data_IF_282594719603
#
_entry.id   IF_282594719603
#
_cell.length_a   1.000
_cell.length_b   1.000
_cell.length_c   1.000
_cell.angle_alpha   90.00
_cell.angle_beta   90.00
_cell.angle_gamma   90.00
#
_symmetry.space_group_name_H-M   'P 1'
#
loop_
_entity.id
_entity.type
_entity.pdbx_description
1 polymer ?
#
# COMPACT_ATOMS: atom_id res chain seq x y z
N UNK A 1 -28.54 -7.43 63.08
CA UNK A 1 -28.36 -5.85 62.27
C UNK A 1 -27.03 -5.87 61.13
N UNK A 2 -27.76 -5.62 60.62
CA UNK A 2 -27.03 -4.98 59.08
C UNK A 2 -25.69 -5.85 58.57
N UNK A 3 -25.48 -5.97 56.90
CA UNK A 3 -24.77 -6.71 56.41
C UNK A 3 -23.92 -5.29 55.89
N UNK A 4 -22.51 -5.76 55.39
CA UNK A 4 -22.44 -5.09 53.65
C UNK A 4 -20.76 -5.39 53.69
N UNK A 5 -20.11 -6.39 53.37
CA UNK A 5 -20.03 -6.51 51.68
C UNK A 5 -19.04 -5.12 51.34
N UNK A 6 -17.49 -5.56 51.13
CA UNK A 6 -16.53 -4.96 50.52
C UNK A 6 -16.28 -5.55 49.43
N UNK A 7 -16.56 -4.31 48.09
CA UNK A 7 -16.23 -4.68 46.60
C UNK A 7 -15.18 -3.98 45.90
N UNK A 8 -14.29 -5.15 45.56
CA UNK A 8 -13.48 -5.02 44.02
C UNK A 8 -13.27 -3.30 43.93
N UNK A 9 -11.59 -2.96 44.06
CA UNK A 9 -11.66 -2.14 42.85
C UNK A 9 -10.12 -2.71 42.36
N UNK A 10 -10.95 -2.84 40.82
CA UNK A 10 -10.16 -3.17 39.46
C UNK A 10 -10.39 -2.50 38.46
N UNK A 11 -10.50 -0.92 38.64
CA UNK A 11 -10.88 -0.36 36.90
C UNK A 11 -9.76 0.65 37.38
N UNK A 12 -8.80 0.80 35.97
CA UNK A 12 -8.32 2.09 36.03
C UNK A 12 -6.87 1.72 34.44
N UNK A 13 -7.20 0.40 34.20
CA UNK A 13 -6.44 -0.19 32.70
C UNK A 13 -7.08 0.49 31.41
N UNK A 14 -8.27 0.84 32.03
CA UNK A 14 -9.22 1.08 30.34
C UNK A 14 -8.82 2.71 29.67
N UNK A 15 -8.85 4.01 30.70
CA UNK A 15 -8.52 4.96 30.33
C UNK A 15 -7.19 5.24 29.62
N UNK A 16 -6.36 4.70 29.96
CA UNK A 16 -4.92 4.78 28.76
C UNK A 16 -4.94 4.53 27.68
N UNK A 17 -5.93 3.49 27.36
CA UNK A 17 -5.31 2.70 25.89
C UNK A 17 -6.50 3.75 24.94
N UNK A 18 -6.80 4.56 25.60
CA UNK A 18 -7.84 5.57 24.93
C UNK A 18 -7.25 6.58 23.87
N UNK A 19 -6.22 6.65 24.48
CA UNK A 19 -5.37 8.11 24.29
C UNK A 19 -4.76 7.97 22.83
N UNK A 20 -3.81 6.46 22.79
CA UNK A 20 -2.99 6.34 21.75
C UNK A 20 -3.72 6.41 20.10
N UNK A 21 -5.07 6.11 20.24
CA UNK A 21 -6.16 5.61 19.02
C UNK A 21 -7.39 7.37 18.69
N UNK A 22 -6.89 7.93 19.87
CA UNK A 22 -7.51 9.29 19.69
C UNK A 22 -6.40 10.25 19.17
N UNK A 23 -5.34 9.72 18.97
CA UNK A 23 -4.17 10.56 18.30
C UNK A 23 -4.08 10.26 17.32
N UNK A 24 -3.53 8.71 16.96
CA UNK A 24 -3.82 8.65 15.62
C UNK A 24 -4.74 9.11 14.77
N UNK A 25 -6.12 8.78 15.46
CA UNK A 25 -7.20 9.90 14.56
C UNK A 25 -7.27 11.26 14.63
N UNK A 26 -7.10 11.98 15.23
CA UNK A 26 -6.32 13.50 15.06
C UNK A 26 -5.33 13.14 14.24
N UNK A 27 -4.06 12.54 14.02
CA UNK A 27 -3.30 12.94 13.07
C UNK A 27 -4.03 12.49 12.14
N UNK A 28 -5.07 11.27 11.28
CA UNK A 28 -5.61 11.32 10.09
C UNK A 28 -6.26 12.15 10.06
N UNK A 29 -6.98 12.71 10.83
CA UNK A 29 -8.00 13.79 10.29
C UNK A 29 -7.34 14.69 9.95
N UNK A 30 -6.33 15.53 11.05
CA UNK A 30 -5.97 16.51 10.27
C UNK A 30 -4.66 16.36 8.75
N UNK A 31 -4.52 15.48 8.44
CA UNK A 31 -4.00 15.20 7.00
C UNK A 31 -4.94 15.17 6.32
N UNK A 32 -6.14 14.91 6.32
CA UNK A 32 -7.61 14.91 5.45
C UNK A 32 -7.65 15.97 5.09
N UNK A 33 -8.02 16.82 6.45
CA UNK A 33 -8.40 18.11 6.41
C UNK A 33 -7.51 18.99 5.87
N UNK A 34 -6.03 19.10 5.75
CA UNK A 34 -5.47 19.29 5.00
C UNK A 34 -5.11 19.12 3.23
N UNK A 35 -5.55 18.24 3.00
CA UNK A 35 -5.78 17.51 1.44
C UNK A 35 -4.73 16.92 1.28
N UNK A 36 -4.00 16.35 2.63
CA UNK A 36 -2.73 15.70 2.76
C UNK A 36 -2.79 13.84 2.37
N UNK A 37 -4.45 13.79 2.38
CA UNK A 37 -4.29 12.08 2.64
C UNK A 37 -5.74 11.98 2.48
N UNK A 38 -6.21 11.02 1.29
CA UNK A 38 -7.44 10.32 1.54
C UNK A 38 -7.37 8.43 1.83
N UNK A 39 -8.63 7.66 2.65
CA UNK A 39 -7.38 6.68 2.90
C UNK A 39 -8.57 5.70 4.02
N UNK A 40 -8.20 4.77 4.23
CA UNK A 40 -8.37 4.10 5.67
C UNK A 40 -7.73 3.50 6.11
N UNK A 41 -7.50 2.80 7.49
CA UNK A 41 -6.69 2.45 8.24
C UNK A 41 -7.28 1.99 9.22
N UNK A 42 -6.59 0.19 9.32
CA UNK A 42 -6.75 -1.03 10.23
C UNK A 42 -5.69 -0.80 11.36
N UNK A 43 -6.02 -1.31 12.21
CA UNK A 43 -4.96 -1.89 13.52
C UNK A 43 -5.62 -3.03 14.00
N UNK A 44 -4.96 -3.58 14.32
CA UNK A 44 -5.53 -5.58 14.53
C UNK A 44 -4.20 -5.96 15.75
N UNK A 45 -4.28 -6.28 16.83
CA UNK A 45 -3.88 -6.92 17.78
C UNK A 45 -4.54 -8.12 17.97
N UNK A 46 -3.64 -9.55 17.34
CA UNK A 46 -4.49 -10.55 17.25
C UNK A 46 -5.62 -10.81 16.74
N UNK A 47 -6.51 -11.46 17.60
CA UNK A 47 -7.81 -11.29 16.36
C UNK A 47 -8.18 -10.30 16.85
N UNK A 48 -8.23 -9.33 17.79
CA UNK A 48 -8.78 -7.61 17.66
C UNK A 48 -8.54 -6.92 17.01
N UNK A 49 -9.62 -5.96 16.03
CA UNK A 49 -9.51 -4.91 15.42
C UNK A 49 -9.85 -3.70 16.72
N UNK A 50 -8.30 -3.43 16.61
CA UNK A 50 -8.54 -2.02 17.91
C UNK A 50 -8.47 -0.70 17.69
N UNK A 51 -8.44 -0.53 16.25
CA UNK A 51 -8.72 0.57 15.29
C UNK A 51 -8.82 0.62 13.61
N UNK A 52 -10.21 1.58 13.39
CA UNK A 52 -10.70 0.67 11.70
C UNK A 52 -11.73 2.12 11.52
N UNK A 53 -10.97 2.79 10.79
CA UNK A 53 -11.51 4.74 10.46
C UNK A 53 -11.20 4.30 8.54
N UNK A 54 -11.86 5.39 8.32
CA UNK A 54 -11.91 5.82 6.44
C UNK A 54 -11.70 7.36 6.49
N UNK A 55 -11.31 8.49 5.77
CA UNK A 55 -11.13 9.68 6.02
C UNK A 55 -11.53 10.49 4.23
N UNK A 56 -11.89 11.22 3.90
CA UNK A 56 -12.24 11.56 3.13
C UNK A 56 -13.20 10.79 1.85
N UNK A 57 -13.64 10.57 0.69
CA UNK A 57 -13.97 10.00 0.27
C UNK A 57 -13.79 8.55 -0.87
N UNK A 58 -14.49 7.74 -1.06
CA UNK A 58 -14.65 7.09 -1.72
C UNK A 58 -14.98 7.30 -3.62
N UNK A 59 -15.74 8.37 -3.74
CA UNK A 59 -16.44 9.24 -4.78
C UNK A 59 -16.69 10.42 -4.47
N UNK A 60 -15.63 11.71 -4.75
CA UNK A 60 -15.94 12.94 -4.65
C UNK A 60 -16.72 13.23 -5.45
N UNK A 61 -17.22 12.93 -7.04
CA UNK A 61 -18.20 13.69 -8.21
C UNK A 61 -19.55 13.31 -7.55
N UNK A 62 -19.89 11.83 -6.71
CA UNK A 62 -21.00 11.43 -5.94
C UNK A 62 -21.10 12.32 -4.56
N UNK A 63 -20.50 12.92 -4.14
CA UNK A 63 -19.97 13.39 -2.13
C UNK A 63 -19.85 11.90 -1.59
N UNK A 64 -19.95 10.87 -2.04
CA UNK A 64 -19.70 9.62 -1.17
C UNK A 64 -18.34 9.49 -0.09
N UNK A 65 -18.46 9.46 1.07
CA UNK A 65 -17.56 9.09 1.85
C UNK A 65 -17.42 7.94 2.13
N UNK A 66 -15.51 7.96 2.15
CA UNK A 66 -15.54 6.59 3.02
C UNK A 66 -15.70 5.56 3.83
N UNK A 67 -15.75 4.82 4.32
CA UNK A 67 -16.53 4.09 5.39
C UNK A 67 -15.53 2.85 6.04
N UNK A 68 -15.86 2.19 6.81
CA UNK A 68 -14.39 0.97 7.63
C UNK A 68 -14.40 -0.08 6.00
N UNK A 69 -16.22 -0.28 5.13
CA UNK A 69 -16.44 -1.12 4.26
C UNK A 69 -16.20 -0.52 3.13
N UNK A 70 -15.43 0.51 2.76
CA UNK A 70 -15.00 0.96 1.61
C UNK A 70 -13.65 -0.50 1.15
N UNK A 71 -14.06 -0.47 -0.18
CA UNK A 71 -13.10 -1.48 -0.30
C UNK A 71 -11.77 -0.84 -1.84
N UNK A 72 -10.54 -0.84 -1.69
CA UNK A 72 -9.69 -0.18 -2.79
C UNK A 72 -8.87 -1.18 -3.40
N UNK A 73 -8.42 -1.32 -4.53
CA UNK A 73 -7.52 -2.03 -4.88
C UNK A 73 -6.34 -1.89 -4.76
N UNK A 74 -5.70 -3.17 -3.91
CA UNK A 74 -4.13 -3.12 -2.95
C UNK A 74 -3.11 -3.08 -3.59
N UNK A 75 -3.24 -3.17 -5.33
CA UNK A 75 -2.27 -3.18 -6.21
C UNK A 75 -1.22 -4.46 -5.37
N UNK A 76 0.04 -4.33 -5.21
CA UNK A 76 1.24 -5.37 -5.22
C UNK A 76 1.16 -6.66 -3.83
N UNK A 77 0.18 -5.66 -2.56
CA UNK A 77 -0.03 -6.76 -1.62
C UNK A 77 -0.71 -7.73 -2.14
N UNK A 78 -1.22 -7.83 -3.23
CA UNK A 78 -2.16 -9.08 -3.92
C UNK A 78 -1.03 -9.95 -4.54
N UNK A 79 0.31 -10.13 -4.75
CA UNK A 79 1.66 -10.80 -5.08
C UNK A 79 1.63 -12.00 -3.32
N UNK A 80 0.88 -11.31 -2.42
CA UNK A 80 0.78 -12.37 -1.33
C UNK A 80 0.17 -13.47 -1.45
N UNK A 81 -1.11 -12.86 -1.82
CA UNK A 81 -2.50 -13.62 -1.87
C UNK A 81 -2.22 -14.57 -3.20
N UNK A 82 -1.34 -14.61 -4.18
CA UNK A 82 -0.67 -15.24 -4.90
C UNK A 82 0.64 -16.27 -4.72
N UNK A 83 0.99 -15.86 -3.98
CA UNK A 83 1.68 -16.63 -3.06
C UNK A 83 1.44 -17.86 -2.36
N UNK A 84 0.70 -17.29 -1.53
CA UNK A 84 0.00 -17.73 -0.50
C UNK A 84 -0.69 -19.25 -1.45
N UNK A 85 -1.43 -19.03 -2.63
CA UNK A 85 -2.46 -20.25 -3.36
C UNK A 85 -1.02 -20.85 -3.98
N UNK A 86 0.14 -20.24 -4.40
CA UNK A 86 0.91 -21.41 -5.23
C UNK A 86 2.00 -22.04 -3.64
N UNK A 87 2.15 -21.74 -2.72
CA UNK A 87 1.96 -22.18 -1.73
C UNK A 87 1.49 -23.66 -1.39
N UNK A 88 0.07 -23.41 -0.88
CA UNK A 88 -0.79 -24.29 -1.00
C UNK A 88 -0.96 -25.18 -2.09
N UNK A 89 -0.63 -25.07 -3.11
CA UNK A 89 -0.53 -25.76 -4.50
C UNK A 89 0.62 -27.28 -4.29
N UNK A 90 1.74 -25.99 -3.55
CA UNK A 90 3.22 -27.04 -3.38
C UNK A 90 2.61 -27.83 -2.29
N UNK A 91 1.55 -27.74 -1.16
CA UNK A 91 1.66 -28.69 -0.28
C UNK A 91 0.49 -29.82 -0.86
N UNK A 92 -0.68 -29.42 -1.81
CA UNK A 92 -1.58 -30.08 -2.50
C UNK A 92 0.02 -30.89 -3.68
N UNK A 93 0.97 -31.00 -3.83
CA UNK A 93 1.72 -31.83 -4.88
C UNK A 93 1.06 -31.48 -5.96
N UNK A 94 1.20 -30.98 -6.42
CA UNK A 94 0.36 -30.70 -7.94
C UNK A 94 1.80 -29.32 -8.34
N UNK A 95 2.48 -28.95 -7.87
CA UNK A 95 3.87 -28.88 -7.82
C UNK A 95 5.29 -28.66 -6.92
N UNK A 96 6.32 -28.16 -7.38
CA UNK A 96 7.46 -27.85 -6.66
C UNK A 96 7.97 -26.70 -6.56
N UNK A 97 9.09 -26.03 -5.23
CA UNK A 97 9.78 -24.93 -5.90
C UNK A 97 10.48 -24.82 -6.82
N UNK A 98 10.85 -26.24 -7.72
CA UNK A 98 11.97 -26.59 -8.34
C UNK A 98 11.36 -26.92 -9.74
N UNK A 99 9.69 -26.62 -10.10
CA UNK A 99 9.12 -27.13 -11.06
C UNK A 99 9.54 -26.08 -12.12
N UNK A 100 10.24 -26.18 -12.90
CA UNK A 100 10.24 -25.76 -14.06
C UNK A 100 9.35 -24.79 -15.32
N UNK A 101 9.60 -23.65 -15.50
CA UNK A 101 8.91 -22.92 -16.36
C UNK A 101 7.82 -23.42 -17.29
N UNK A 102 9.19 -24.00 -18.15
CA UNK A 102 8.68 -24.92 -19.61
C UNK A 102 7.82 -26.15 -19.69
N UNK A 103 7.54 -26.19 -18.05
CA UNK A 103 6.39 -26.94 -18.16
C UNK A 103 4.69 -26.58 -18.71
N UNK A 104 5.08 -25.45 -18.06
CA UNK A 104 3.80 -24.40 -18.40
C UNK A 104 3.39 -23.47 -19.67
N UNK A 105 5.18 -23.14 -19.98
CA UNK A 105 5.04 -22.16 -21.05
C UNK A 105 6.31 -21.98 -21.30
N UNK A 106 6.74 -22.88 -22.32
CA UNK A 106 8.03 -23.22 -23.31
C UNK A 106 8.29 -22.11 -23.90
N UNK A 107 7.85 -20.99 -24.67
CA UNK A 107 8.02 -20.33 -24.90
C UNK A 107 8.82 -19.06 -24.85
N UNK A 108 8.25 -19.00 -23.39
CA UNK A 108 9.20 -17.96 -22.66
C UNK A 108 11.04 -18.15 -22.58
N UNK A 109 11.29 -17.11 -22.73
CA UNK A 109 12.92 -16.95 -22.64
C UNK A 109 13.28 -17.32 -21.39
N UNK A 110 14.07 -18.44 -21.51
CA UNK A 110 14.96 -19.04 -20.68
C UNK A 110 14.37 -20.12 -19.94
N UNK A 111 12.79 -20.40 -20.08
CA UNK A 111 11.76 -20.96 -19.08
C UNK A 111 12.15 -22.37 -18.42
N UNK A 112 13.34 -23.11 -19.35
CA UNK A 112 13.61 -24.38 -19.00
C UNK A 112 15.04 -24.61 -17.85
N UNK A 113 14.97 -22.99 -17.38
CA UNK A 113 16.33 -22.46 -16.23
C UNK A 113 14.92 -21.67 -15.40
N UNK A 114 14.06 -20.72 -15.50
CA UNK A 114 13.39 -20.75 -14.50
C UNK A 114 12.49 -21.58 -13.92
N UNK A 115 12.84 -21.64 -12.49
CA UNK A 115 11.74 -22.09 -11.77
C UNK A 115 10.78 -21.42 -10.61
N UNK A 116 9.51 -22.24 -10.22
CA UNK A 116 8.58 -21.39 -9.47
C UNK A 116 9.11 -20.39 -8.38
N UNK A 117 10.43 -21.24 -7.85
CA UNK A 117 11.27 -20.63 -6.63
C UNK A 117 11.56 -19.12 -7.37
N UNK A 118 12.30 -19.22 -8.82
CA UNK A 118 12.62 -17.83 -9.13
C UNK A 118 11.70 -16.91 -9.39
N UNK A 119 10.41 -17.12 -10.12
CA UNK A 119 9.04 -16.08 -9.98
C UNK A 119 8.88 -15.78 -8.54
N UNK A 120 9.15 -16.28 -7.82
CA UNK A 120 7.85 -15.70 -6.48
C UNK A 120 9.46 -15.73 -5.53
N UNK A 121 10.21 -14.93 -6.17
CA UNK A 121 11.61 -14.04 -5.60
C UNK A 121 12.20 -13.05 -6.50
N UNK A 122 11.38 -13.14 -7.92
CA UNK A 122 11.99 -12.10 -8.90
C UNK A 122 13.54 -12.02 -9.45
N UNK A 123 13.58 -13.48 -9.37
CA UNK A 123 14.99 -13.60 -10.07
C UNK A 123 14.92 -14.35 -11.32
N UNK A 124 14.17 -14.12 -12.29
CA UNK A 124 13.91 -14.51 -14.01
C UNK A 124 14.03 -13.89 -14.85
N UNK A 125 14.93 -12.80 -14.63
CA UNK A 125 15.33 -12.07 -15.99
C UNK A 125 14.06 -11.94 -17.31
N UNK A 126 12.84 -11.69 -16.37
CA UNK A 126 11.66 -11.63 -17.22
C UNK A 126 11.33 -10.07 -16.94
N UNK A 127 11.13 -9.44 -18.26
CA UNK A 127 10.58 -7.96 -17.97
C UNK A 127 9.43 -7.49 -17.29
N UNK A 128 9.53 -6.59 -16.90
CA UNK A 128 8.27 -6.21 -16.24
C UNK A 128 7.11 -5.32 -17.29
N UNK A 129 6.07 -6.07 -17.66
CA UNK A 129 5.63 -5.59 -18.61
C UNK A 129 4.72 -4.24 -18.66
N UNK A 130 4.09 -3.91 -17.07
CA UNK A 130 3.33 -3.36 -16.78
C UNK A 130 4.18 -1.45 -16.99
N UNK A 131 5.58 -1.98 -16.52
CA UNK A 131 6.43 -0.67 -15.97
C UNK A 131 7.63 -0.31 -17.43
N UNK A 132 7.95 -1.28 -18.14
CA UNK A 132 8.85 -1.14 -19.21
C UNK A 132 8.11 -1.55 -20.72
N UNK A 133 7.11 -1.29 -20.95
CA UNK A 133 6.74 -1.65 -22.12
C UNK A 133 5.72 -0.30 -22.19
N UNK A 134 6.45 1.06 -22.97
CA UNK A 134 5.54 2.08 -23.50
C UNK A 134 4.58 1.74 -24.31
N UNK A 135 4.13 0.96 -24.46
CA UNK A 135 3.25 0.17 -26.10
C UNK A 135 1.83 -0.02 -25.23
N UNK A 136 2.29 -0.52 -23.97
CA UNK A 136 0.72 -1.14 -23.46
C UNK A 136 0.34 0.28 -22.43
N UNK A 137 1.35 1.14 -22.03
CA UNK A 137 0.70 2.25 -21.33
C UNK A 137 -0.56 3.00 -21.89
N UNK A 138 -0.22 3.09 -23.58
CA UNK A 138 -1.49 3.60 -24.18
C UNK A 138 -2.77 2.75 -23.87
N UNK A 139 -2.81 1.78 -23.27
CA UNK A 139 -4.10 0.71 -23.58
C UNK A 139 -4.57 0.05 -22.42
N UNK A 140 -4.07 0.73 -21.02
CA UNK A 140 -4.32 0.44 -19.57
C UNK A 140 -5.91 -0.01 -18.82
N UNK A 141 -6.46 1.34 -19.79
CA UNK A 141 -7.85 1.44 -19.38
C UNK A 141 -8.74 -0.09 -20.24
N UNK A 142 -8.28 -0.75 -20.95
CA UNK A 142 -8.83 -1.60 -22.03
C UNK A 142 -8.55 -2.92 -21.15
N UNK A 143 -9.54 -4.08 -21.82
CA UNK A 143 -9.48 -5.21 -21.50
C UNK A 143 -8.85 -5.95 -22.41
N UNK A 144 -7.82 -6.98 -21.57
CA UNK A 144 -6.57 -7.33 -22.44
C UNK A 144 -7.02 -9.08 -22.20
N UNK A 145 -7.19 -9.82 -23.13
CA UNK A 145 -6.69 -11.67 -23.10
C UNK A 145 -5.62 -11.59 -22.04
N UNK A 146 -5.58 -13.31 -21.45
CA UNK A 146 -4.02 -13.23 -21.30
C UNK A 146 -3.20 -13.58 -21.78
N UNK A 147 -3.79 -14.25 -22.81
CA UNK A 147 -2.69 -14.31 -23.99
C UNK A 147 -2.09 -13.20 -25.01
N UNK A 148 -2.69 -12.26 -25.10
CA UNK A 148 -2.19 -11.02 -25.23
C UNK A 148 -1.28 -10.80 -23.99
N UNK A 149 -0.97 -10.65 -22.76
CA UNK A 149 -0.36 -9.79 -21.74
C UNK A 149 0.99 -11.08 -21.94
N UNK A 150 0.73 -12.50 -22.12
CA UNK A 150 1.71 -13.21 -22.46
C UNK A 150 2.46 -13.77 -23.75
N UNK A 151 1.80 -12.87 -25.05
CA UNK A 151 2.39 -12.85 -26.09
C UNK A 151 3.44 -11.58 -25.57
N UNK A 152 3.39 -10.12 -25.01
CA UNK A 152 3.68 -9.32 -24.82
C UNK A 152 5.13 -9.56 -23.74
N UNK A 153 4.49 -10.51 -22.91
CA UNK A 153 5.68 -10.83 -22.03
C UNK A 153 6.87 -11.71 -22.91
N UNK A 154 6.15 -12.91 -23.85
CA UNK A 154 7.33 -13.71 -24.50
C UNK A 154 7.94 -13.04 -25.62
N UNK A 155 7.23 -11.82 -26.24
CA UNK A 155 8.14 -10.97 -26.95
C UNK A 155 9.69 -10.14 -26.48
N UNK A 156 9.66 -9.80 -25.23
CA UNK A 156 10.69 -9.43 -24.43
C UNK A 156 12.32 -10.30 -24.78
N UNK A 157 13.36 -9.96 -24.75
CA UNK A 157 14.61 -10.59 -24.65
C UNK A 157 14.37 -11.06 -22.67
N UNK A 158 15.39 -11.45 -22.47
CA UNK A 158 16.13 -11.44 -21.01
C UNK A 158 16.88 -10.61 -20.74
N UNK A 159 16.58 -9.40 -19.44
CA UNK A 159 17.22 -8.72 -19.00
C UNK A 159 17.95 -9.12 -18.37
N UNK A 160 18.43 -10.57 -17.82
CA UNK A 160 19.69 -11.10 -17.27
C UNK A 160 19.17 -12.94 -17.27
N UNK A 161 20.84 -13.66 -16.66
CA UNK A 161 20.57 -15.18 -16.46
C UNK A 161 19.68 -15.23 -15.33
N UNK A 162 18.38 -16.04 -15.52
CA UNK A 162 17.51 -16.36 -14.44
C UNK A 162 18.79 -17.23 -12.86
N UNK A 163 18.47 -16.47 -12.04
CA UNK A 163 18.77 -17.07 -10.73
C UNK A 163 20.39 -15.47 -10.42
N UNK A 164 20.70 -15.03 -10.80
CA UNK A 164 22.21 -14.21 -10.93
C UNK A 164 21.42 -12.97 -10.38
N UNK A 165 19.92 -12.27 -10.41
CA UNK A 165 20.41 -11.27 -9.14
C UNK A 165 18.95 -11.07 -9.36
N UNK A 166 18.54 -10.52 -8.53
CA UNK A 166 17.18 -10.08 -8.06
C UNK A 166 16.80 -8.67 -8.96
N UNK A 167 15.48 -8.73 -9.57
CA UNK A 167 14.55 -7.94 -10.23
C UNK A 167 13.71 -7.64 -10.54
N UNK A 168 12.51 -6.57 -9.51
CA UNK A 168 11.17 -7.05 -9.70
C UNK A 168 10.58 -6.88 -11.01
N UNK A 169 9.18 -8.06 -11.50
CA UNK A 169 8.80 -7.99 -12.24
C UNK A 169 7.34 -8.11 -11.96
N UNK A 170 6.24 -7.61 -12.71
CA UNK A 170 5.27 -8.09 -12.75
C UNK A 170 4.65 -9.28 -12.91
N UNK A 171 5.05 -9.35 -14.35
CA UNK A 171 5.43 -10.91 -15.51
C UNK A 171 5.65 -11.93 -14.39
N UNK A 172 5.74 -11.76 -13.33
CA UNK A 172 6.36 -13.08 -12.75
C UNK A 172 5.29 -13.28 -12.25
N UNK A 173 4.37 -12.36 -11.17
CA UNK A 173 3.07 -12.55 -10.85
C UNK A 173 2.11 -13.10 -11.85
N UNK A 174 2.04 -12.78 -12.70
CA UNK A 174 1.04 -12.66 -13.75
C UNK A 174 0.78 -14.56 -14.39
N UNK A 175 2.28 -14.42 -14.54
CA UNK A 175 2.48 -16.08 -14.86
C UNK A 175 1.91 -16.65 -13.63
N UNK A 176 2.53 -16.32 -12.79
CA UNK A 176 2.17 -17.35 -11.45
C UNK A 176 0.55 -17.54 -11.06
N UNK A 177 -0.06 -16.51 -11.48
CA UNK A 177 -1.32 -16.48 -11.87
C UNK A 177 -2.11 -17.04 -12.90
N UNK A 178 -1.52 -17.38 -14.16
CA UNK A 178 -1.95 -18.23 -14.89
C UNK A 178 -1.70 -19.88 -14.87
N UNK A 179 -0.40 -20.23 -14.10
CA UNK A 179 -0.29 -21.02 -13.74
C UNK A 179 -0.97 -21.76 -12.51
N UNK A 180 -1.61 -21.16 -11.49
CA UNK A 180 -2.79 -21.79 -10.51
C UNK A 180 -4.05 -22.21 -11.36
N UNK A 181 -4.31 -21.05 -12.66
CA UNK A 181 -5.84 -21.46 -13.48
C UNK A 181 -5.46 -22.74 -13.82
N UNK A 182 -4.21 -22.49 -14.92
CA UNK A 182 -4.09 -24.04 -15.25
C UNK A 182 -4.11 -25.28 -14.71
N UNK A 183 -3.46 -25.17 -12.68
CA UNK A 183 -3.46 -26.67 -12.38
C UNK A 183 -4.45 -26.83 -11.55
N UNK A 184 -5.34 -25.69 -11.60
CA UNK A 184 -6.95 -26.33 -10.59
C UNK A 184 -8.31 -26.00 -12.09
N UNK A 185 -8.29 -25.69 -13.25
CA UNK A 185 -8.82 -25.59 -13.86
C UNK A 185 -10.12 -24.52 -13.44
N UNK A 186 -9.90 -23.80 -12.63
CA UNK A 186 -10.62 -23.09 -12.25
C UNK A 186 -10.19 -21.53 -12.25
N UNK A 187 -10.69 -20.51 -12.26
CA UNK A 187 -10.11 -18.66 -12.43
C UNK A 187 -9.72 -18.24 -11.30
N UNK A 188 -8.65 -17.70 -11.14
CA UNK A 188 -8.39 -16.58 -10.28
C UNK A 188 -9.14 -16.02 -9.06
N UNK A 189 -9.78 -15.75 -9.48
CA UNK A 189 -11.25 -15.26 -8.44
C UNK A 189 -11.71 -16.40 -7.93
N UNK A 190 -11.84 -18.00 -8.34
CA UNK A 190 -12.53 -18.68 -7.62
C UNK A 190 -11.49 -19.41 -6.92
N UNK A 191 -10.37 -19.54 -7.18
CA UNK A 191 -9.35 -19.74 -6.45
C UNK A 191 -9.09 -18.86 -5.16
N UNK A 192 -9.06 -17.75 -5.05
CA UNK A 192 -8.95 -16.45 -4.60
C UNK A 192 -9.92 -17.24 -3.16
N UNK A 193 -11.18 -16.88 -3.88
CA UNK A 193 -12.63 -17.12 -3.03
C UNK A 193 -12.22 -18.49 -2.44
N UNK A 194 -12.16 -19.15 -2.71
CA UNK A 194 -12.49 -20.93 -1.96
C UNK A 194 -11.02 -21.22 -1.15
N UNK A 195 -9.75 -20.85 -1.29
CA UNK A 195 -8.40 -21.23 -0.58
C UNK A 195 -7.82 -19.64 0.37
N UNK A 196 -8.67 -18.77 0.04
CA UNK A 196 -8.04 -17.97 0.96
C UNK A 196 -9.08 -16.92 1.58
N UNK A 197 -9.99 -16.21 0.82
CA UNK A 197 -11.23 -15.55 0.94
C UNK A 197 -11.88 -15.74 2.24
N UNK A 198 -13.18 -17.34 1.60
CA UNK A 198 -13.36 -17.90 2.64
C UNK A 198 -12.73 -18.81 4.03
N UNK A 199 -11.87 -19.37 3.52
CA UNK A 199 -11.08 -19.97 4.83
C UNK A 199 -10.82 -18.70 5.85
N UNK A 200 -10.24 -17.72 5.78
CA UNK A 200 -10.12 -16.69 6.46
C UNK A 200 -10.67 -15.93 7.16
N UNK A 201 -12.31 -15.86 5.92
CA UNK A 201 -13.44 -15.25 6.33
C UNK A 201 -13.32 -13.71 5.98
N UNK A 202 -12.13 -13.17 5.14
CA UNK A 202 -12.13 -11.87 4.33
C UNK A 202 -13.57 -10.94 3.97
N UNK A 203 -14.40 -10.74 5.14
CA UNK A 203 -15.61 -10.42 4.72
C UNK A 203 -15.91 -9.81 5.53
N UNK A 204 -17.54 -9.61 5.74
CA UNK A 204 -18.73 -9.30 6.36
C UNK A 204 -19.85 -10.27 6.78
N UNK A 205 -20.43 -10.32 7.68
CA UNK A 205 -21.86 -11.44 7.88
C UNK A 205 -22.86 -10.38 8.17
N UNK A 206 -23.86 -10.60 7.02
CA UNK A 206 -24.98 -9.73 6.66
C UNK A 206 -26.10 -10.92 7.55
N UNK A 207 -27.36 -10.44 8.06
CA UNK A 207 -28.71 -10.66 8.29
C UNK A 207 -29.54 -10.65 6.81
N UNK A 208 -29.77 -11.63 6.19
CA UNK A 208 -30.76 -11.77 5.10
C UNK A 208 -31.78 -12.72 5.39
N UNK A 209 -33.01 -11.76 5.32
CA UNK A 209 -34.54 -12.24 5.77
C UNK A 209 -35.37 -12.63 4.78
N UNK A 210 -35.22 -13.60 4.14
CA UNK A 210 -36.53 -14.20 2.96
C UNK A 210 -37.71 -14.60 3.33
N UNK A 211 -38.58 -14.47 2.52
CA UNK A 211 -39.92 -14.58 2.64
C UNK A 211 -40.38 -16.09 2.28
N UNK A 212 -40.44 -17.08 2.98
CA UNK A 212 -40.52 -18.64 2.77
C UNK A 212 -42.02 -19.10 2.95
N UNK A 213 -42.61 -20.06 2.67
CA UNK A 213 -44.14 -20.39 2.35
C UNK A 213 -44.40 -20.60 4.15
N UNK A 214 -43.63 -20.85 4.89
CA UNK A 214 -44.03 -21.02 6.58
C UNK A 214 -43.51 -19.57 6.99
N UNK A 215 -42.84 -18.50 6.21
CA UNK A 215 -42.94 -17.37 6.83
C UNK A 215 -41.39 -16.60 6.98
N UNK A 216 -41.26 -15.64 7.07
CA UNK A 216 -39.79 -14.92 6.97
C UNK A 216 -38.79 -15.32 7.58
N UNK A 217 -37.50 -15.71 7.32
CA UNK A 217 -36.52 -16.61 7.88
C UNK A 217 -35.11 -16.02 7.53
N UNK A 218 -34.70 -15.36 8.84
CA UNK A 218 -33.13 -14.69 8.46
C UNK A 218 -32.41 -15.92 9.31
N UNK A 219 -31.22 -15.24 7.90
CA UNK A 219 -30.27 -16.13 8.08
C UNK A 219 -29.25 -15.24 8.25
N UNK A 220 -28.13 -15.62 8.66
CA UNK A 220 -26.61 -15.18 8.55
C UNK A 220 -26.05 -15.40 7.57
N UNK A 221 -25.44 -14.52 6.41
CA UNK A 221 -24.92 -14.68 4.91
C UNK A 221 -23.46 -14.12 4.99
N UNK A 222 -22.30 -15.06 4.99
CA UNK A 222 -21.14 -14.14 4.97
C UNK A 222 -21.23 -13.65 3.68
N UNK A 223 -20.54 -12.65 3.54
CA UNK A 223 -20.52 -11.35 1.99
C UNK A 223 -18.90 -11.38 1.73
N UNK A 224 -18.07 -11.58 0.77
CA UNK A 224 -16.77 -11.52 0.85
C UNK A 224 -16.49 -9.72 0.60
N UNK A 225 -15.97 -9.10 1.02
CA UNK A 225 -15.26 -7.52 0.77
C UNK A 225 -14.00 -7.68 0.57
N UNK A 226 -13.15 -8.86 -0.01
CA UNK A 226 -11.93 -9.22 -0.83
C UNK A 226 -12.22 -9.95 -2.05
N UNK A 227 -11.27 -9.34 -3.20
CA UNK A 227 -11.61 -10.53 -4.56
C UNK A 227 -11.23 -9.80 -5.55
N UNK A 228 -10.99 -10.49 -6.72
CA UNK A 228 -10.18 -10.31 -7.90
C UNK A 228 -11.74 -9.54 -8.87
N UNK A 229 -12.02 -8.77 -9.54
CA UNK A 229 -12.48 -8.35 -10.51
C UNK A 229 -12.24 -7.80 -11.65
N UNK A 230 -12.69 -7.86 -13.22
CA UNK A 230 -12.15 -7.09 -14.24
C UNK A 230 -13.08 -5.75 -14.66
N UNK A 231 -14.40 -6.11 -14.43
CA UNK A 231 -15.81 -4.62 -14.14
C UNK A 231 -14.71 -3.77 -13.38
N UNK A 232 -15.56 -2.11 -14.12
CA UNK A 232 -14.72 -1.33 -13.69
C UNK A 232 -15.40 -0.51 -12.26
N UNK A 233 -14.88 0.05 -11.27
CA UNK A 233 -14.61 0.73 -10.02
C UNK A 233 -16.39 0.85 -9.98
N UNK A 234 -17.25 0.50 -9.17
CA UNK A 234 -18.79 1.01 -8.54
C UNK A 234 -18.83 0.97 -7.25
N UNK A 235 -19.58 2.47 -6.83
CA UNK A 235 -19.30 2.80 -5.67
C UNK A 235 -20.48 2.15 -5.07
N UNK A 236 -21.14 1.76 -5.55
CA UNK A 236 -22.77 1.01 -4.91
C UNK A 236 -22.44 -0.39 -4.40
N UNK A 237 -21.18 -0.96 -4.55
CA UNK A 237 -20.21 -1.50 -4.43
C UNK A 237 -19.21 -1.38 -3.20
N UNK A 238 -19.39 -0.29 -2.43
CA UNK A 238 -18.60 0.15 -1.45
C UNK A 238 -17.17 0.46 -2.20
N UNK A 239 -16.87 0.16 -3.72
CA UNK A 239 -15.34 0.04 -4.38
C UNK A 239 -15.16 2.00 -4.36
N UNK A 240 -14.07 2.09 -4.11
CA UNK A 240 -13.46 3.42 -4.04
C UNK A 240 -12.94 3.70 -5.37
N UNK A 241 -12.94 5.39 -6.19
CA UNK A 241 -11.99 5.97 -7.20
C UNK A 241 -10.68 6.04 -6.39
N UNK A 242 -9.28 6.49 -7.57
CA UNK A 242 -8.22 6.76 -6.98
C UNK A 242 -7.74 8.48 -7.55
N UNK A 243 -7.20 9.33 -6.47
CA UNK A 243 -7.37 10.60 -7.01
C UNK A 243 -5.86 11.07 -6.76
N UNK A 244 -5.25 12.05 -7.59
CA UNK A 244 -4.32 12.58 -7.73
C UNK A 244 -4.64 14.20 -7.40
N UNK A 245 -3.56 14.89 -6.35
CA UNK A 245 -4.01 15.87 -6.18
C UNK A 245 -3.46 17.34 -7.01
N UNK A 246 -4.05 18.23 -7.69
CA UNK A 246 -3.35 18.72 -8.84
C UNK A 246 -2.63 20.33 -8.16
N UNK A 247 -2.75 20.26 -6.92
CA UNK A 247 -2.27 21.58 -5.99
C UNK A 247 -3.52 22.13 -5.32
N UNK A 248 -4.88 22.44 -5.81
CA UNK A 248 -5.56 22.97 -5.85
C UNK A 248 -6.43 21.91 -5.05
N UNK A 249 -7.19 21.37 -5.80
CA UNK A 249 -8.21 19.80 -5.68
C UNK A 249 -7.83 18.57 -5.86
N UNK A 250 -8.30 17.48 -5.26
CA UNK A 250 -8.50 16.00 -5.72
C UNK A 250 -9.12 15.74 -7.19
N UNK A 251 -8.58 15.23 -8.16
CA UNK A 251 -8.74 14.96 -9.36
C UNK A 251 -8.63 13.60 -9.85
N UNK A 252 -9.85 13.32 -9.92
CA UNK A 252 -10.06 11.44 -10.39
C UNK A 252 -9.25 11.09 -11.30
N UNK A 253 -8.65 9.36 -10.62
CA UNK A 253 -7.09 9.47 -11.87
C UNK A 253 -7.89 8.13 -12.96
N UNK A 254 -7.44 8.30 -13.90
CA UNK A 254 -7.90 7.33 -14.65
C UNK A 254 -8.16 5.92 -14.51
N UNK A 255 -9.22 5.32 -14.52
CA UNK A 255 -9.26 3.87 -14.49
C UNK A 255 -8.47 2.52 -15.08
N UNK A 256 -7.54 1.62 -14.12
CA UNK A 256 -7.16 0.85 -15.21
C UNK A 256 -7.53 -0.85 -15.56
N UNK A 257 -7.71 -1.12 -16.25
CA UNK A 257 -8.41 -2.39 -16.66
C UNK A 257 -7.69 -3.35 -15.72
N UNK A 258 -8.55 -4.08 -14.92
CA UNK A 258 -7.60 -4.75 -13.91
C UNK A 258 -7.53 -6.21 -13.96
N UNK A 259 -7.91 -6.56 -15.74
CA UNK A 259 -7.42 -7.63 -16.31
C UNK A 259 -5.63 -7.37 -16.85
N UNK A 260 -5.19 -6.48 -16.60
CA UNK A 260 -3.76 -5.99 -16.67
C UNK A 260 -2.93 -6.17 -15.52
N UNK A 261 -3.81 -5.34 -14.20
CA UNK A 261 -2.87 -6.14 -12.96
C UNK A 261 -3.29 -7.74 -12.83
N UNK A 262 -4.27 -7.85 -12.81
CA UNK A 262 -4.45 -9.80 -12.60
C UNK A 262 -3.97 -10.10 -10.95
N UNK A 263 -3.13 -11.52 -10.79
CA UNK A 263 -2.40 -12.14 -9.63
C UNK A 263 -1.37 -11.17 -9.18
N UNK A 264 -1.05 -10.17 -10.44
CA UNK A 264 0.11 -9.28 -10.00
C UNK A 264 -0.04 -8.35 -8.98
N UNK A 265 -1.73 -7.74 -9.07
CA UNK A 265 -2.24 -6.36 -8.57
C UNK A 265 -3.26 -6.10 -8.10
N UNK A 266 -3.84 -7.04 -8.86
CA UNK A 266 -5.76 -6.67 -8.99
C UNK A 266 -6.20 -7.06 -8.44
N UNK A 267 -6.16 -7.82 -6.96
CA UNK A 267 -7.20 -7.57 -5.46
C UNK A 267 -7.83 -6.36 -5.23
N UNK A 268 -9.06 -6.21 -5.20
CA UNK A 268 -9.85 -5.39 -4.12
C UNK A 268 -10.05 -5.88 -3.10
N UNK A 269 -9.68 -4.95 -2.11
CA UNK A 269 -10.16 -5.61 -0.26
C UNK A 269 -10.12 -4.28 0.41
N UNK A 270 -10.30 -4.90 1.68
CA UNK A 270 -10.34 -3.54 3.02
C UNK A 270 -8.77 -3.56 3.60
N UNK A 271 -8.99 -2.31 4.62
CA UNK A 271 -7.65 -2.74 5.78
C UNK A 271 -7.93 -3.97 6.85
N UNK A 272 -9.30 -4.01 6.82
CA UNK A 272 -9.69 -5.20 7.86
C UNK A 272 -9.46 -6.60 7.12
N UNK A 273 -9.86 -6.39 5.74
CA UNK A 273 -9.45 -8.22 5.37
C UNK A 273 -7.97 -8.43 5.51
N UNK A 274 -7.43 -7.13 5.24
CA UNK A 274 -5.97 -7.04 4.75
C UNK A 274 -5.32 -7.96 6.09
N UNK A 275 -5.77 -6.57 7.09
CA UNK A 275 -5.00 -7.41 8.40
C UNK A 275 -5.31 -8.86 9.23
N UNK A 276 -6.48 -9.48 8.79
CA UNK A 276 -7.17 -10.41 9.17
C UNK A 276 -6.46 -11.85 8.19
N UNK A 277 -6.26 -11.32 6.85
CA UNK A 277 -5.56 -12.11 6.18
C UNK A 277 -3.88 -12.30 6.23
N UNK A 278 -2.83 -11.01 6.76
CA UNK A 278 -2.11 -11.54 7.45
C UNK A 278 -1.70 -12.15 8.18
N UNK A 279 -2.46 -11.75 9.30
CA UNK A 279 -2.70 -12.33 11.10
C UNK A 279 -2.77 -13.66 10.70
N UNK A 280 -4.08 -14.13 9.92
CA UNK A 280 -4.69 -15.89 9.35
C UNK A 280 -3.39 -16.65 8.71
N UNK A 281 -2.28 -15.93 8.31
CA UNK A 281 -0.99 -16.38 7.61
C UNK A 281 -0.24 -17.17 8.48
N UNK A 282 0.09 -15.69 9.10
CA UNK A 282 1.04 -16.31 9.91
C UNK A 282 0.73 -16.96 11.74
N UNK A 283 -0.59 -17.19 11.61
CA UNK A 283 -1.12 -18.16 12.64
C UNK A 283 -1.15 -19.59 11.68
N UNK A 284 -1.26 -19.77 10.58
CA UNK A 284 -0.86 -21.10 9.83
C UNK A 284 -2.27 -21.43 9.53
N UNK A 285 -3.48 -20.35 9.69
CA UNK A 285 -4.25 -21.15 9.27
C UNK A 285 -4.54 -21.02 7.14
N UNK A 286 -3.88 -20.50 6.88
CA UNK A 286 -3.76 -20.73 5.07
C UNK A 286 -2.47 -21.66 4.29
N UNK A 287 -1.16 -21.71 5.23
CA UNK A 287 -0.38 -22.67 4.59
C UNK A 287 0.23 -22.62 6.18
N UNK A 288 1.08 -24.29 6.08
CA UNK A 288 1.97 -24.74 7.04
C UNK A 288 3.04 -24.30 7.53
N UNK A 289 3.01 -24.27 8.47
CA UNK A 289 4.51 -23.74 9.27
C UNK A 289 5.48 -23.36 8.65
N UNK A 290 6.09 -24.67 7.80
CA UNK A 290 6.94 -24.72 6.81
C UNK A 290 6.66 -24.23 5.71
N UNK A 291 5.73 -23.98 5.27
CA UNK A 291 5.61 -23.25 3.92
C UNK A 291 5.51 -21.67 4.46
N UNK A 292 4.97 -21.37 5.50
CA UNK A 292 5.26 -19.74 6.01
C UNK A 292 6.90 -19.41 6.17
N UNK A 293 7.94 -19.98 7.01
CA UNK A 293 9.25 -20.34 7.08
C UNK A 293 9.70 -20.26 5.68
N UNK A 294 9.10 -20.93 4.90
CA UNK A 294 9.69 -21.07 3.25
C UNK A 294 9.24 -19.42 2.89
N UNK A 295 8.04 -19.15 2.69
CA UNK A 295 7.98 -17.49 2.89
C UNK A 295 8.84 -16.30 3.13
N UNK A 296 9.25 -16.41 4.34
CA UNK A 296 9.83 -15.29 5.08
C UNK A 296 11.24 -15.48 4.90
N UNK A 297 11.61 -16.55 3.87
CA UNK A 297 13.21 -16.41 3.32
C UNK A 297 13.39 -15.57 2.72
N UNK A 298 13.64 -14.39 2.89
CA UNK A 298 14.43 -13.13 2.48
C UNK A 298 15.51 -13.22 1.90
N UNK A 299 16.02 -12.52 0.83
CA UNK A 299 17.30 -12.74 -0.26
C UNK A 299 16.87 -11.07 -1.38
N UNK A 300 18.20 -10.83 -0.71
CA UNK A 300 18.61 -8.88 -1.66
C UNK A 300 16.83 -8.08 -0.79
N UNK A 301 16.16 -8.80 0.03
CA UNK A 301 15.14 -7.62 0.59
C UNK A 301 13.90 -8.24 0.63
N UNK A 302 13.81 -9.35 -0.41
CA UNK A 302 12.22 -9.80 -0.74
C UNK A 302 12.64 -11.71 -0.31
N UNK A 303 11.10 -12.35 0.01
CA UNK A 303 11.09 -13.59 0.47
C UNK A 303 10.10 -14.02 -0.93
N UNK A 304 8.99 -14.75 -0.39
CA UNK A 304 8.46 -15.20 -1.27
C UNK A 304 6.86 -14.49 -1.16
N UNK A 305 7.18 -13.29 -2.03
CA UNK A 305 6.34 -12.17 -1.99
C UNK A 305 5.81 -11.68 -0.31
N UNK A 306 7.04 -11.62 0.28
CA UNK A 306 6.57 -11.01 1.82
C UNK A 306 8.20 -10.18 1.66
N UNK A 307 7.77 -8.92 1.93
CA UNK A 307 9.20 -8.05 2.59
C UNK A 307 9.12 -8.18 3.83
N UNK A 308 10.58 -7.59 4.24
CA UNK A 308 10.84 -7.13 6.28
C UNK A 308 11.31 -5.43 6.04
N UNK A 309 10.48 -4.97 6.77
CA UNK A 309 11.01 -3.74 6.88
C UNK A 309 10.67 -3.42 8.39
N UNK A 310 11.54 -2.51 9.17
CA UNK A 310 11.81 -1.98 10.33
C UNK A 310 11.08 -0.73 11.05
N UNK A 311 10.79 -0.74 11.89
CA UNK A 311 10.58 0.43 12.95
C UNK A 311 10.69 0.33 14.41
N UNK A 312 11.79 0.72 14.53
CA UNK A 312 12.99 0.91 15.86
C UNK A 312 13.20 -0.81 15.52
N UNK A 313 13.32 -1.44 16.68
CA UNK A 313 13.80 -2.79 16.99
C UNK A 313 12.93 -3.70 16.39
N UNK A 314 11.58 -3.36 15.68
CA UNK A 314 10.77 -4.04 15.54
C UNK A 314 10.59 -4.47 14.03
N UNK A 315 10.69 -5.94 13.45
CA UNK A 315 10.43 -5.85 12.34
C UNK A 315 9.31 -6.75 11.89
N UNK A 316 8.67 -5.64 10.98
CA UNK A 316 7.26 -6.03 10.32
C UNK A 316 7.83 -7.36 9.09
N UNK A 317 6.45 -7.89 8.65
CA UNK A 317 6.63 -8.58 7.78
C UNK A 317 5.40 -7.92 6.84
N UNK A 318 5.45 -8.25 5.55
CA UNK A 318 3.97 -7.62 4.79
C UNK A 318 4.38 -7.28 2.77
N UNK A 319 3.51 -6.40 3.21
CA UNK A 319 3.70 -5.85 1.28
C UNK A 319 3.33 -4.55 1.36
N UNK A 320 3.99 -3.98 -0.02
CA UNK A 320 3.42 -2.35 -0.23
C UNK A 320 2.46 -2.75 -1.55
N UNK A 321 1.90 -2.05 -1.89
CA UNK A 321 1.46 -1.77 -3.11
C UNK A 321 1.32 -0.66 -3.77
N UNK A 322 0.93 -0.66 -5.28
CA UNK A 322 0.68 0.78 -5.58
C UNK A 322 0.16 0.30 -7.04
N UNK A 323 -1.08 0.82 -7.47
CA UNK A 323 -1.83 0.47 -8.56
C UNK A 323 -2.50 1.88 -8.91
N UNK A 324 -2.70 2.94 -10.02
CA UNK A 324 -3.30 4.06 -10.22
C UNK A 324 -2.94 5.17 -9.29
N UNK A 325 -3.59 5.86 -8.69
CA UNK A 325 -3.56 6.66 -7.20
C UNK A 325 -3.77 6.19 -6.25
N UNK A 326 -3.87 4.37 -6.08
CA UNK A 326 -4.14 3.78 -4.86
C UNK A 326 -2.29 3.82 -4.43
N UNK A 327 -2.23 3.63 -2.85
CA UNK A 327 -1.00 3.38 -2.56
C UNK A 327 -1.47 2.86 -1.11
N UNK A 328 -0.67 1.56 -1.05
CA UNK A 328 -1.54 0.55 0.28
C UNK A 328 0.07 -0.29 0.78
N UNK A 329 -0.34 -0.16 2.39
CA UNK A 329 0.82 -1.18 3.17
C UNK A 329 0.63 -1.96 3.99
N UNK A 330 0.59 -3.16 3.90
CA UNK A 330 0.32 -4.40 5.33
C UNK A 330 1.57 -4.66 5.94
N UNK A 331 1.43 -4.69 7.26
CA UNK A 331 2.33 -4.91 7.96
C UNK A 331 1.97 -6.21 9.22
N UNK A 332 3.14 -7.10 9.62
CA UNK A 332 2.46 -7.85 10.38
C UNK A 332 3.45 -7.89 11.29
N UNK A 333 3.81 -7.62 12.83
CA UNK A 333 4.74 -7.92 13.65
C UNK A 333 4.60 -8.83 14.45
N UNK A 334 5.40 -10.36 14.30
CA UNK A 334 5.18 -11.81 15.07
C UNK A 334 5.08 -11.49 16.41
N UNK A 335 5.98 -10.73 17.08
CA UNK A 335 6.43 -10.83 18.25
C UNK A 335 5.39 -10.30 18.90
N UNK A 336 4.85 -9.54 18.70
CA UNK A 336 3.03 -8.56 19.27
C UNK A 336 1.81 -9.43 18.81
N UNK A 337 1.90 -10.00 17.78
CA UNK A 337 0.50 -10.00 17.13
C UNK A 337 -0.07 -9.07 16.72
N UNK A 338 0.85 -8.21 16.33
CA UNK A 338 0.22 -6.60 15.75
C UNK A 338 0.52 -6.54 14.22
N UNK A 339 -1.09 -6.29 13.42
CA UNK A 339 -0.60 -6.14 12.43
C UNK A 339 -1.48 -4.86 12.07
N UNK A 340 -1.28 -3.96 10.68
CA UNK A 340 -1.64 -2.85 10.36
C UNK A 340 -1.75 -3.29 9.01
N UNK A 341 -3.17 -2.46 8.26
CA UNK A 341 -3.24 -1.85 7.16
C UNK A 341 -3.35 -0.48 6.44
N UNK A 342 -2.40 0.15 5.88
CA UNK A 342 -3.07 1.83 5.78
C UNK A 342 -3.38 1.32 4.33
N UNK A 343 -4.75 2.49 3.86
CA UNK A 343 -4.66 2.31 2.27
C UNK A 343 -4.77 3.63 1.73
N UNK A 344 -4.35 4.08 0.98
CA UNK A 344 -4.80 5.28 0.15
C UNK A 344 -5.39 5.44 -0.66
N UNK A 345 -6.43 6.36 -1.65
CA UNK A 345 -6.90 6.44 -2.42
C UNK A 345 -6.64 8.07 -2.84
N UNK A 346 -5.99 8.65 -2.44
CA UNK A 346 -5.18 10.23 -2.63
C UNK A 346 -3.91 10.71 -1.78
N UNK A 347 -3.28 10.60 -1.93
CA UNK A 347 -1.81 10.56 -1.74
C UNK A 347 -1.47 12.11 -2.02
N UNK A 348 -1.05 13.48 -0.93
CA UNK A 348 -0.25 14.56 -1.28
C UNK A 348 0.70 14.40 0.25
N UNK A 349 0.99 13.19 0.97
CA UNK A 349 1.90 13.42 1.98
C UNK A 349 2.57 11.91 1.71
N UNK A 350 3.78 11.93 1.89
CA UNK A 350 4.60 11.03 1.54
C UNK A 350 3.75 9.52 2.79
N UNK A 351 3.78 8.81 2.40
CA UNK A 351 2.68 7.73 2.97
C UNK A 351 3.71 6.98 4.24
N UNK A 352 4.97 6.98 3.79
CA UNK A 352 5.89 6.15 5.06
C UNK A 352 5.82 7.14 5.97
N UNK A 353 5.85 8.47 6.38
CA UNK A 353 5.87 9.39 7.11
C UNK A 353 4.44 9.04 8.35
N UNK A 354 3.45 8.75 7.46
CA UNK A 354 2.18 9.10 7.94
C UNK A 354 2.65 7.59 8.71
N UNK A 355 3.08 6.39 8.46
CA UNK A 355 3.04 5.18 8.86
C UNK A 355 3.58 5.37 10.11
N UNK A 356 5.17 5.68 9.66
CA UNK A 356 5.99 6.32 10.70
C UNK A 356 5.03 6.43 12.01
N UNK A 357 4.74 7.77 11.89
CA UNK A 357 3.91 8.66 12.65
C UNK A 357 2.37 8.12 13.70
N UNK A 358 1.91 7.01 12.53
CA UNK A 358 0.76 6.10 13.30
C UNK A 358 1.88 4.87 14.42
N UNK A 359 2.63 4.63 14.08
CA UNK A 359 3.41 3.52 14.73
C UNK A 359 4.30 4.04 15.65
N UNK A 360 4.70 5.44 15.61
CA UNK A 360 5.44 6.21 16.52
C UNK A 360 4.28 6.58 18.30
N UNK A 361 2.90 7.00 17.49
CA UNK A 361 1.74 7.46 18.30
C UNK A 361 1.34 6.06 19.07
N UNK A 362 1.45 4.92 18.79
CA UNK A 362 0.78 3.42 18.65
C UNK A 362 2.05 2.88 19.81
N UNK A 363 3.61 3.01 19.86
CA UNK A 363 4.21 2.71 20.60
C UNK A 363 5.13 3.80 21.28
N UNK A 364 4.06 4.76 21.73
CA UNK A 364 4.78 6.06 22.63
C UNK A 364 6.10 6.45 22.14
N UNK A 365 6.73 6.65 21.06
CA UNK A 365 7.58 6.93 20.47
C UNK A 365 7.51 9.10 20.14
N UNK A 366 8.62 9.45 20.49
CA UNK A 366 8.55 10.76 19.78
C UNK A 366 8.48 10.88 18.34
N UNK A 367 7.35 11.77 18.06
CA UNK A 367 7.18 12.16 16.92
C UNK A 367 6.77 13.33 16.74
N UNK A 368 7.73 14.09 15.23
CA UNK A 368 7.23 15.63 15.42
C UNK A 368 6.01 15.37 14.65
N UNK A 369 4.41 15.85 15.10
CA UNK A 369 3.48 16.07 14.22
C UNK A 369 3.80 17.34 13.05
N UNK A 370 2.73 16.61 12.21
CA UNK A 370 3.16 17.30 10.59
C UNK A 370 2.34 18.91 11.50
N UNK A 371 3.10 19.91 10.70
CA UNK A 371 2.85 20.93 10.24
C UNK A 371 2.52 21.89 9.03
N UNK A 372 0.95 22.01 9.01
CA UNK A 372 1.05 22.83 7.41
C UNK A 372 0.39 24.13 7.58
N UNK A 373 1.29 24.85 8.52
CA UNK A 373 1.00 25.96 8.13
C UNK A 373 0.64 26.89 6.92
N UNK A 374 -0.57 27.31 6.52
CA UNK A 374 -0.22 27.94 5.50
C UNK A 374 -0.12 29.47 5.94
N UNK A 375 1.24 29.84 5.51
CA UNK A 375 1.87 31.29 6.17
C UNK A 375 1.04 32.09 5.97
N UNK A 376 1.07 33.37 6.09
CA UNK A 376 0.31 34.59 5.38
C UNK A 376 1.07 34.81 3.95
N UNK A 377 0.08 35.23 2.78
CA UNK A 377 1.13 35.35 1.52
C UNK A 377 2.14 36.62 1.65
N UNK A 378 1.51 37.70 2.63
CA UNK A 378 2.86 38.60 3.10
C UNK A 378 4.15 37.81 3.88
N UNK A 379 4.04 36.81 4.51
CA UNK A 379 5.13 36.30 5.12
C UNK A 379 6.09 35.28 4.37
N UNK A 380 4.99 34.57 3.35
CA UNK A 380 5.50 33.72 2.52
C UNK A 380 6.57 34.62 1.65
N UNK A 381 6.23 35.71 0.95
CA UNK A 381 6.53 36.84 -0.14
C UNK A 381 8.04 36.90 0.37
N UNK A 382 8.43 37.19 2.19
CA UNK A 382 9.88 37.37 1.96
C UNK A 382 10.90 36.66 2.12
N UNK A 383 9.90 35.16 1.72
CA UNK A 383 11.35 33.90 1.31
C UNK A 383 11.12 33.64 -0.21
N UNK A 384 10.47 34.39 -1.11
CA UNK A 384 10.41 34.41 -2.77
C UNK A 384 11.60 35.09 -3.14
N UNK A 385 12.46 34.51 -4.27
CA UNK A 385 12.74 35.67 -4.72
C UNK A 385 14.04 34.15 -5.63
N UNK A 386 14.97 34.67 -6.46
CA UNK A 386 16.58 33.89 -6.64
C UNK A 386 17.53 34.31 -5.69
N UNK A 387 17.94 32.88 -5.60
CA UNK A 387 19.10 32.74 -4.85
C UNK A 387 20.52 31.92 -5.52
N UNK A 388 21.66 32.87 -5.32
CA UNK A 388 22.75 32.04 -5.97
C UNK A 388 23.58 31.66 -4.87
N UNK A 389 24.49 30.37 -4.74
CA UNK A 389 25.63 30.25 -4.12
C UNK A 389 26.94 30.49 -4.87
N UNK A 390 27.84 30.85 -3.52
CA UNK A 390 29.15 30.76 -4.37
C UNK A 390 30.13 29.47 -3.80
N UNK A 391 29.35 28.99 -3.20
CA UNK A 391 30.12 27.25 -2.66
C UNK A 391 29.74 26.58 -3.69
N UNK A 392 28.65 26.60 -4.84
CA UNK A 392 28.39 25.52 -5.87
C UNK A 392 27.40 26.71 -7.23
N UNK A 393 27.99 26.42 -8.08
CA UNK A 393 27.68 26.85 -9.15
C UNK A 393 25.80 26.56 -9.76
N UNK A 394 25.24 26.78 -9.02
CA UNK A 394 23.44 27.10 -8.30
C UNK A 394 22.99 27.95 -8.38
N UNK A 395 21.72 28.01 -8.80
CA UNK A 395 20.85 29.33 -8.30
C UNK A 395 19.65 28.43 -8.25
N UNK A 396 18.65 28.83 -7.37
CA UNK A 396 17.84 28.27 -6.59
C UNK A 396 16.61 29.44 -6.81
N UNK A 397 15.49 29.15 -7.90
CA UNK A 397 14.08 29.98 -7.36
C UNK A 397 13.24 29.28 -6.36
N UNK A 398 12.59 30.79 -5.47
CA UNK A 398 12.00 30.10 -4.78
C UNK A 398 10.34 31.41 -4.92
N UNK A 399 9.49 30.61 -5.34
CA UNK A 399 8.49 30.97 -5.79
C UNK A 399 6.69 30.72 -4.38
N UNK A 400 6.35 31.42 -4.56
CA UNK A 400 4.70 31.30 -3.97
C UNK A 400 3.91 30.82 -4.47
N UNK A 401 2.98 29.69 -4.50
CA UNK A 401 2.16 28.79 -5.39
C UNK A 401 1.27 28.51 -4.14
N UNK A 402 -0.44 29.06 -4.20
CA UNK A 402 -1.44 28.59 -3.83
C UNK A 402 -1.45 28.18 -1.71
N UNK A 403 -0.21 29.38 -1.14
CA UNK A 403 0.13 29.20 0.16
C UNK A 403 1.31 28.44 0.58
N UNK A 404 2.18 28.25 -0.25
CA UNK A 404 3.23 27.22 0.35
C UNK A 404 4.39 27.71 -0.63
N UNK A 405 5.83 27.56 -0.20
CA UNK A 405 6.58 28.06 -0.91
C UNK A 405 7.05 26.90 -1.69
N UNK A 406 7.91 27.26 -3.02
CA UNK A 406 8.38 26.04 -4.30
C UNK A 406 9.10 26.73 -4.63
N UNK A 407 10.60 25.57 -4.67
CA UNK A 407 11.95 25.92 -5.05
C UNK A 407 12.19 25.21 -6.34
N UNK A 408 12.64 25.82 -7.23
CA UNK A 408 13.53 25.56 -8.39
C UNK A 408 15.03 25.55 -8.37
N UNK A 409 15.31 24.52 -8.46
CA UNK A 409 17.28 24.53 -9.45
C UNK A 409 17.29 24.69 -10.77
N UNK A 410 18.07 25.39 -10.94
CA UNK A 410 18.42 25.84 -12.43
C UNK A 410 18.90 24.58 -13.29
N UNK A 411 17.64 24.32 -14.46
CA UNK A 411 18.12 22.98 -15.46
C UNK A 411 16.71 21.91 -14.47
N UNK A 412 16.76 21.76 -13.39
CA UNK A 412 15.30 21.22 -12.53
C UNK A 412 14.17 21.38 -12.31
N UNK A 413 13.51 19.96 -12.29
CA UNK A 413 11.99 20.39 -11.89
C UNK A 413 11.43 21.17 -10.63
N UNK A 414 10.87 21.93 -10.27
CA UNK A 414 9.98 22.79 -9.01
C UNK A 414 9.79 22.01 -7.97
N UNK A 415 10.12 21.93 -6.80
CA UNK A 415 9.60 20.68 -5.68
C UNK A 415 9.06 21.37 -4.65
N UNK A 416 8.05 21.03 -3.93
CA UNK A 416 7.64 21.82 -2.92
C UNK A 416 8.06 22.14 -1.54
N UNK A 417 7.69 23.17 -0.87
CA UNK A 417 8.84 23.35 0.58
C UNK A 417 8.13 23.35 1.57
N UNK A 418 8.12 22.92 2.44
CA UNK A 418 6.81 22.59 3.49
C UNK A 418 7.14 23.30 4.63
N UNK A 419 6.62 23.89 5.33
CA UNK A 419 6.97 24.82 6.69
C UNK A 419 7.09 24.02 7.69
N UNK A 420 8.31 23.97 7.97
CA UNK A 420 8.83 23.09 9.54
C UNK A 420 8.58 23.75 10.66
N UNK A 421 9.08 25.13 11.21
CA UNK A 421 9.28 25.97 12.01
C UNK A 421 10.38 26.74 12.34
N UNK A 422 9.82 28.11 12.45
CA UNK A 422 10.45 29.31 12.54
C UNK A 422 10.53 30.03 10.82
N UNK A 423 12.36 29.90 10.18
CA UNK A 423 12.26 29.90 8.92
C UNK A 423 12.49 29.00 8.20
N UNK A 424 12.45 27.82 8.40
CA UNK A 424 12.74 26.59 8.08
C UNK A 424 11.73 25.91 7.14
N UNK A 425 12.07 25.25 6.34
CA UNK A 425 11.14 24.57 4.94
C UNK A 425 11.74 23.50 4.57
N UNK A 426 11.08 22.48 4.87
CA UNK A 426 12.01 21.32 3.86
C UNK A 426 10.83 20.68 2.90
N UNK A 427 12.14 19.27 2.24
CA UNK A 427 11.34 18.82 1.27
C UNK A 427 11.65 17.40 1.50
N UNK A 428 11.07 16.67 2.10
CA UNK A 428 11.55 15.69 2.73
C UNK A 428 11.49 14.27 2.09
N UNK A 429 10.64 14.19 0.67
CA UNK A 429 11.40 13.44 -0.10
C UNK A 429 12.69 13.45 -0.79
N UNK A 430 13.51 14.18 -0.90
CA UNK A 430 15.49 15.02 -1.09
C UNK A 430 15.90 14.69 0.13
N UNK A 431 15.46 15.14 1.33
CA UNK A 431 16.35 15.49 2.43
C UNK A 431 17.11 16.80 2.34
N UNK A 432 16.19 17.28 2.02
CA UNK A 432 16.46 19.08 1.73
C UNK A 432 15.43 19.50 3.07
N UNK A 433 16.42 20.54 3.30
CA UNK A 433 15.77 20.98 4.57
C UNK A 433 16.50 22.66 4.43
N UNK A 434 15.64 23.81 4.40
CA UNK A 434 16.23 25.25 4.05
C UNK A 434 15.71 26.46 4.93
N UNK A 435 16.93 26.81 5.38
CA UNK A 435 16.91 27.86 7.03
C UNK A 435 17.36 29.19 6.27
N UNK A 436 15.41 29.74 5.94
CA UNK A 436 16.27 31.05 5.56
C UNK A 436 16.62 32.17 6.62
N UNK A 437 17.46 32.82 6.09
CA UNK A 437 17.61 34.66 7.02
C UNK A 437 16.48 35.35 5.89
N UNK A 438 17.03 36.65 6.66
CA UNK A 438 16.64 38.30 5.45
C UNK A 438 16.90 37.84 4.36
N UNK A 439 17.46 37.77 3.83
CA UNK A 439 18.30 37.77 2.16
C UNK A 439 18.88 36.47 1.45
N UNK A 440 18.73 35.48 2.53
CA UNK A 440 19.69 33.97 2.20
C UNK A 440 19.03 33.05 2.77
N UNK A 441 19.26 32.08 2.08
CA UNK A 441 19.03 30.48 3.26
C UNK A 441 20.46 29.77 3.27
N UNK A 442 20.82 28.63 3.94
CA UNK A 442 21.20 27.96 4.25
C UNK A 442 20.27 26.28 3.59
N UNK A 443 21.09 25.44 2.68
CA UNK A 443 20.59 24.34 1.86
C UNK A 443 21.36 23.41 2.61
N UNK A 444 20.58 22.74 3.78
CA UNK A 444 21.08 21.11 4.18
C UNK A 444 20.49 20.18 3.80
N UNK A 445 21.58 19.13 3.10
CA UNK A 445 21.07 17.92 2.31
C UNK A 445 22.38 17.22 2.90
N UNK A 446 21.90 15.80 3.23
CA UNK A 446 22.83 14.58 3.42
C UNK A 446 23.94 15.17 4.04
N UNK A 447 23.83 15.96 5.11
CA UNK A 447 24.33 16.76 6.08
C UNK A 447 25.97 17.72 5.80
N UNK A 448 25.56 17.75 4.36
CA UNK A 448 26.00 19.40 3.70
C UNK A 448 25.18 20.49 4.14
N UNK A 449 26.27 21.78 4.18
CA UNK A 449 25.61 22.67 4.51
C UNK A 449 26.42 23.42 2.92
N UNK A 450 24.91 24.35 2.59
CA UNK A 450 25.46 25.47 1.38
C UNK A 450 25.10 27.01 1.54
N UNK A 451 25.49 27.65 1.47
CA UNK A 451 25.04 29.26 1.22
C UNK A 451 24.50 29.43 0.25
N UNK A 452 23.30 30.10 0.20
CA UNK A 452 22.58 30.78 -0.75
C UNK A 452 22.54 32.18 -0.74
N UNK A 453 22.65 33.19 -1.56
CA UNK A 453 22.32 34.65 -0.69
C UNK A 453 21.60 35.49 -2.37
N UNK A 454 20.24 35.88 -2.07
CA UNK A 454 19.14 36.27 -2.50
C UNK A 454 19.86 37.61 -3.62
N UNK A 455 19.06 37.39 -4.83
CA UNK A 455 20.18 37.95 -6.05
C UNK A 455 19.75 39.88 -5.48
#
# INVERSE_FOLDING_TARGET
>A
MKKLLLFVFAFSSFTFAQDKFTRIDSLLNYLNENNKFMGSLTIREGENVVFNKAYGFADIEKNSKADRLTRYKVGSISKTFTAVMVMQLIEEKKLTLQTKLNRFYPKIKNAEKISIYDLLHHRTGIVDYVNQDASFHASLDKKHSKEDILKVITAFKSNFEPGSKYEYSNSNFFILGCIIEKLTKKSYEENLQNRIVKKAELGTFENKTEMTDKGAVTKKVFVPTTYYKEEATNTANKESYSYYFDGTNWVKSLENNNSIAFASGGITSTPADLTKFIHALFEGKLVSPTSLDQMKEIKEGYGKALIQFPFGERRFYGHGGRIENFSSMLGYYPTEKLSFSLISNGDNYVQNDIIIGILSIYYKMPFPFPQFMKMDKAELAKFTGTYASKDIPLKITVSEKNGELSAQATGQGAFPLTFKEETTFVFAAAGIEMVFGDKSFVLIQGGMKFNFTKE
#
